data_IF_494333316598
#
_entry.id   IF_494333316598
#
_cell.length_a   1.000
_cell.length_b   1.000
_cell.length_c   1.000
_cell.angle_alpha   90.00
_cell.angle_beta   90.00
_cell.angle_gamma   90.00
#
_symmetry.space_group_name_H-M   'P 1'
#
loop_
_entity.id
_entity.type
_entity.pdbx_description
1 polymer ?
#
# COMPACT_ATOMS: atom_id res chain seq x y z
N UNK A 1 17.98 -18.75 -25.25
CA UNK A 1 16.29 -18.08 -25.34
C UNK A 1 17.38 -16.66 -24.38
N UNK A 2 16.93 -15.98 -25.29
CA UNK A 2 17.61 -14.42 -24.62
C UNK A 2 17.01 -14.18 -23.28
N UNK A 3 17.56 -14.13 -22.28
CA UNK A 3 16.67 -13.18 -21.33
C UNK A 3 16.16 -12.14 -22.00
N UNK A 4 14.21 -12.15 -21.74
CA UNK A 4 13.85 -10.97 -22.36
C UNK A 4 14.09 -10.07 -21.11
N UNK A 5 13.93 -8.59 -21.52
CA UNK A 5 14.44 -7.59 -20.36
C UNK A 5 13.11 -8.07 -19.14
N UNK A 6 13.51 -8.06 -18.04
CA UNK A 6 12.78 -8.76 -16.83
C UNK A 6 11.52 -7.56 -16.15
N UNK A 7 10.63 -7.89 -16.25
CA UNK A 7 9.57 -7.14 -15.89
C UNK A 7 9.09 -7.20 -14.31
N UNK A 8 9.07 -5.99 -14.39
CA UNK A 8 8.48 -5.46 -12.07
C UNK A 8 7.26 -6.14 -12.39
N UNK A 9 6.90 -6.22 -10.80
CA UNK A 9 5.95 -7.06 -10.18
C UNK A 9 6.21 -6.00 -8.92
N UNK A 10 4.94 -6.17 -7.82
CA UNK A 10 4.32 -6.07 -7.09
C UNK A 10 4.23 -7.00 -6.21
N UNK A 11 4.79 -7.04 -4.97
CA UNK A 11 4.91 -7.62 -3.54
C UNK A 11 4.12 -7.42 -2.76
N UNK A 12 3.38 -8.15 -1.91
CA UNK A 12 3.11 -7.67 -1.05
C UNK A 12 3.75 -8.04 0.09
N UNK A 13 4.44 -7.51 1.02
CA UNK A 13 5.05 -8.30 1.96
C UNK A 13 4.70 -8.17 3.29
N UNK A 14 4.08 -9.39 3.11
CA UNK A 14 3.42 -10.20 4.34
C UNK A 14 4.55 -10.88 5.09
N UNK A 15 4.54 -11.34 5.93
CA UNK A 15 5.15 -12.51 7.45
C UNK A 15 5.14 -13.87 7.32
N UNK A 16 5.79 -14.49 6.88
CA UNK A 16 5.87 -15.64 6.72
C UNK A 16 5.27 -16.57 5.51
N UNK A 17 4.18 -16.79 5.32
CA UNK A 17 3.37 -17.54 4.60
C UNK A 17 2.45 -17.67 3.31
N UNK A 18 2.59 -16.07 2.90
CA UNK A 18 2.15 -15.99 1.54
C UNK A 18 2.44 -14.79 0.84
N UNK A 19 3.10 -14.74 -0.26
CA UNK A 19 3.62 -13.59 -0.73
C UNK A 19 2.92 -13.44 -2.67
N UNK A 20 1.96 -13.03 -2.64
CA UNK A 20 1.09 -13.11 -3.74
C UNK A 20 1.37 -11.54 -4.58
N UNK A 21 2.18 -11.70 -5.99
CA UNK A 21 2.34 -11.19 -6.96
C UNK A 21 1.48 -10.41 -7.95
N UNK A 22 1.33 -9.62 -7.82
CA UNK A 22 0.16 -8.55 -8.28
C UNK A 22 0.96 -7.66 -9.56
N UNK A 23 0.52 -8.31 -11.05
CA UNK A 23 0.71 -7.55 -12.23
C UNK A 23 0.45 -5.98 -11.65
N UNK A 24 0.97 -4.58 -11.34
CA UNK A 24 1.05 -3.62 -11.25
C UNK A 24 2.04 -3.14 -11.63
N UNK A 25 2.04 -1.63 -12.13
CA UNK A 25 2.58 -0.97 -12.05
C UNK A 25 3.59 -0.09 -10.86
N UNK A 26 4.86 -0.58 -10.78
CA UNK A 26 5.35 -0.16 -9.36
C UNK A 26 5.19 1.08 -9.23
N UNK A 27 5.62 1.78 -9.63
CA UNK A 27 5.38 3.42 -8.97
C UNK A 27 3.76 4.07 -9.00
N UNK A 28 3.11 3.57 -9.46
CA UNK A 28 1.31 3.80 -9.25
C UNK A 28 1.25 3.19 -7.59
N UNK A 29 1.83 1.73 -7.22
CA UNK A 29 2.05 1.08 -6.23
C UNK A 29 2.24 1.84 -4.88
N UNK A 30 3.71 2.39 -4.97
CA UNK A 30 4.19 2.97 -4.00
C UNK A 30 3.66 4.47 -3.92
N UNK A 31 3.24 5.21 -4.93
CA UNK A 31 2.23 6.40 -4.61
C UNK A 31 1.41 6.44 -4.28
N UNK A 32 0.30 5.12 -4.19
CA UNK A 32 -0.85 5.13 -2.70
C UNK A 32 0.26 4.47 -1.41
N UNK A 33 0.71 3.77 -1.22
CA UNK A 33 1.37 3.55 -0.40
C UNK A 33 1.48 4.86 0.70
N UNK A 34 2.41 5.50 -0.15
CA UNK A 34 3.02 6.67 0.84
C UNK A 34 1.82 7.92 0.70
N UNK A 35 0.74 7.52 0.17
CA UNK A 35 -0.25 8.85 0.22
C UNK A 35 -1.29 7.61 1.44
N UNK A 36 -1.35 6.84 1.51
CA UNK A 36 -2.25 6.44 2.16
C UNK A 36 -1.77 6.21 3.74
N UNK A 37 -0.30 6.33 4.06
CA UNK A 37 0.38 6.60 5.44
C UNK A 37 0.80 8.14 5.99
N UNK A 38 0.44 8.99 4.83
CA UNK A 38 -0.21 10.59 5.16
C UNK A 38 -0.95 10.68 6.07
N UNK A 39 -0.71 12.22 6.98
CA UNK A 39 -1.85 12.61 7.56
C UNK A 39 -3.44 12.29 7.07
N UNK A 40 -4.05 12.01 8.01
CA UNK A 40 -5.43 11.95 7.42
C UNK A 40 -6.57 13.04 7.10
N UNK A 41 -6.19 14.18 7.35
CA UNK A 41 -6.32 15.65 6.20
C UNK A 41 -6.14 15.71 4.51
N UNK A 42 -4.87 14.75 4.02
CA UNK A 42 -4.79 14.48 3.00
C UNK A 42 -5.48 13.34 2.05
N UNK A 43 -6.17 12.93 2.71
CA UNK A 43 -6.75 11.71 1.96
C UNK A 43 -7.92 12.26 1.49
N UNK A 44 -8.07 11.76 -0.10
CA UNK A 44 -9.44 12.19 -0.60
C UNK A 44 -10.60 11.38 -0.59
N UNK A 45 -12.04 12.73 -0.42
CA UNK A 45 -13.24 12.16 0.02
C UNK A 45 -13.39 10.83 -0.63
N UNK A 46 -13.41 10.61 -1.64
CA UNK A 46 -13.36 8.75 -2.63
C UNK A 46 -12.50 8.06 -1.49
N UNK A 47 -11.63 8.01 -1.49
CA UNK A 47 -10.71 7.22 -0.53
C UNK A 47 -10.64 7.08 1.15
N UNK A 48 -11.77 7.62 1.64
CA UNK A 48 -12.21 7.86 3.39
C UNK A 48 -13.15 6.32 3.41
N UNK A 49 -13.58 5.85 2.26
CA UNK A 49 -14.49 4.60 2.92
C UNK A 49 -13.09 3.44 3.23
N UNK A 50 -12.25 3.15 2.27
CA UNK A 50 -11.28 2.12 2.42
C UNK A 50 -10.46 2.58 3.83
N UNK A 51 -10.69 3.34 5.03
CA UNK A 51 -9.87 3.91 6.25
C UNK A 51 -10.75 2.80 6.86
N UNK A 52 -9.74 2.48 7.72
CA UNK A 52 -10.24 1.53 8.94
C UNK A 52 -9.85 2.77 10.20
N UNK A 53 -10.74 2.31 10.83
CA UNK A 53 -11.14 3.10 12.31
C UNK A 53 -8.83 3.09 12.97
N UNK A 54 -8.73 4.08 13.20
CA UNK A 54 -7.23 4.40 13.71
C UNK A 54 -7.81 3.86 15.10
N UNK A 55 -6.72 3.52 15.88
CA UNK A 55 -6.88 2.89 17.54
C UNK A 55 -7.17 4.43 18.38
N UNK A 56 -8.32 4.24 18.79
CA UNK A 56 -8.76 5.34 19.60
C UNK A 56 -6.96 5.91 20.59
N UNK A 57 -6.81 7.20 20.19
CA UNK A 57 -5.94 7.69 20.91
C UNK A 57 -6.33 7.69 22.07
N UNK A 58 -5.38 6.94 22.81
CA UNK A 58 -5.51 6.71 24.69
C UNK A 58 -4.97 8.08 24.75
N UNK A 59 -6.04 8.86 25.00
CA UNK A 59 -5.93 10.00 26.00
C UNK A 59 -5.42 9.91 27.33
N UNK A 60 -3.69 10.35 27.62
CA UNK A 60 -3.55 10.10 28.95
C UNK A 60 -4.03 10.62 29.80
N UNK A 61 -4.21 9.42 30.39
CA UNK A 61 -4.41 10.01 32.33
C UNK A 61 -3.25 10.66 33.13
#
# INVERSE_FOLDING_TARGET
>A
RSAGAGSWAVVEANMAWFSNVYAADPGGALDVVLRAAGPAGLVRERDRVFRRPGPASSAGT
#
